data_IF_915298214607
#
_entry.id   IF_915298214607
#
_cell.length_a   1.000
_cell.length_b   1.000
_cell.length_c   1.000
_cell.angle_alpha   90.00
_cell.angle_beta   90.00
_cell.angle_gamma   90.00
#
_symmetry.space_group_name_H-M   'P 1'
#
loop_
_entity.id
_entity.type
_entity.pdbx_description
1 polymer ?
#
# COMPACT_ATOMS: atom_id res chain seq x y z
N UNK A 1 17.27 -8.03 -38.60
CA UNK A 1 16.17 -8.98 -38.50
C UNK A 1 16.79 -10.16 -37.88
N UNK A 2 17.20 -10.74 -36.81
CA UNK A 2 17.39 -11.67 -36.13
C UNK A 2 16.33 -12.55 -35.66
N UNK A 3 15.84 -13.66 -36.65
CA UNK A 3 15.02 -14.83 -36.54
C UNK A 3 15.92 -15.82 -35.51
N UNK A 4 15.48 -15.71 -34.51
CA UNK A 4 16.17 -16.29 -33.28
C UNK A 4 15.34 -17.72 -33.30
N UNK A 5 16.30 -18.44 -34.13
CA UNK A 5 16.13 -20.32 -34.21
C UNK A 5 16.26 -21.01 -32.97
N UNK A 6 14.97 -21.24 -32.66
CA UNK A 6 14.61 -21.64 -30.97
C UNK A 6 15.02 -22.94 -31.15
N UNK A 7 16.25 -23.69 -30.46
CA UNK A 7 17.04 -25.44 -30.63
C UNK A 7 15.23 -26.08 -30.36
N UNK A 8 15.72 -26.92 -30.90
CA UNK A 8 14.52 -28.60 -31.39
C UNK A 8 14.16 -28.80 -30.20
N UNK A 9 14.53 -28.82 -29.01
CA UNK A 9 15.28 -28.87 -27.60
C UNK A 9 13.83 -27.67 -26.81
N UNK A 10 13.72 -26.19 -27.55
CA UNK A 10 13.24 -25.03 -26.35
C UNK A 10 11.55 -25.74 -26.79
N UNK A 11 11.54 -26.12 -28.52
CA UNK A 11 10.18 -26.27 -29.01
C UNK A 11 9.38 -27.66 -28.35
N UNK A 12 10.09 -28.71 -27.87
CA UNK A 12 9.85 -29.35 -26.90
C UNK A 12 9.35 -29.36 -26.19
N UNK A 13 10.36 -28.63 -24.85
CA UNK A 13 9.60 -28.15 -23.60
C UNK A 13 8.51 -26.91 -23.77
N UNK A 14 8.53 -26.42 -24.44
CA UNK A 14 7.41 -25.37 -25.06
C UNK A 14 6.16 -26.19 -24.96
N UNK A 15 6.04 -27.46 -26.01
CA UNK A 15 5.13 -28.47 -26.13
C UNK A 15 4.26 -29.05 -24.60
N UNK A 16 5.71 -29.25 -23.98
CA UNK A 16 5.38 -30.05 -23.26
C UNK A 16 4.26 -29.28 -21.78
N UNK A 17 5.26 -27.35 -21.91
CA UNK A 17 4.56 -27.01 -20.56
C UNK A 17 2.68 -26.71 -21.34
N UNK A 18 3.13 -26.28 -22.44
CA UNK A 18 1.61 -26.51 -22.74
C UNK A 18 0.22 -27.07 -22.56
N UNK A 19 0.79 -28.59 -22.97
CA UNK A 19 0.24 -29.77 -22.32
C UNK A 19 -0.08 -29.79 -21.31
N UNK A 20 0.79 -29.39 -19.96
CA UNK A 20 0.50 -29.32 -18.84
C UNK A 20 -0.47 -28.35 -18.17
N UNK A 21 -0.08 -26.98 -19.23
CA UNK A 21 -1.37 -26.00 -18.82
C UNK A 21 -2.98 -26.38 -19.06
N UNK A 22 -2.94 -27.12 -20.48
CA UNK A 22 -4.06 -27.27 -20.85
C UNK A 22 -4.64 -28.39 -19.75
N UNK A 23 -3.56 -29.51 -19.10
CA UNK A 23 -4.34 -30.25 -18.52
C UNK A 23 -4.94 -29.85 -17.17
N UNK A 24 -4.14 -29.22 -16.86
CA UNK A 24 -4.30 -27.99 -15.73
C UNK A 24 -5.42 -27.61 -15.75
N UNK A 25 -5.98 -26.63 -16.88
CA UNK A 25 -7.01 -25.70 -16.87
C UNK A 25 -8.39 -27.09 -17.38
N UNK A 26 -8.50 -27.77 -18.06
CA UNK A 26 -9.30 -29.42 -17.93
C UNK A 26 -9.63 -30.01 -16.72
N UNK A 27 -8.53 -30.11 -15.76
CA UNK A 27 -8.61 -30.66 -14.87
C UNK A 27 -8.92 -29.81 -13.46
N UNK A 28 -9.13 -28.41 -13.43
CA UNK A 28 -9.10 -27.21 -12.20
C UNK A 28 -10.44 -27.52 -11.16
N UNK A 29 -11.35 -28.09 -11.54
CA UNK A 29 -11.95 -27.98 -10.44
C UNK A 29 -11.68 -29.72 -9.59
N UNK A 30 -11.09 -30.57 -10.08
CA UNK A 30 -11.06 -31.58 -9.37
C UNK A 30 -9.35 -31.23 -8.53
N UNK A 31 -8.56 -30.96 -9.28
CA UNK A 31 -7.39 -30.29 -8.42
C UNK A 31 -7.72 -29.19 -7.61
N UNK A 32 -8.67 -28.50 -7.33
CA UNK A 32 -8.95 -27.49 -6.34
C UNK A 32 -9.70 -28.63 -5.04
N UNK A 33 -10.79 -29.50 -5.69
CA UNK A 33 -11.42 -30.42 -4.84
C UNK A 33 -10.24 -31.17 -4.35
N UNK A 34 -9.27 -31.65 -4.54
CA UNK A 34 -8.04 -32.59 -4.04
C UNK A 34 -7.38 -31.97 -3.59
N UNK A 35 -6.82 -30.39 -3.61
CA UNK A 35 -6.38 -29.80 -2.69
C UNK A 35 -6.78 -29.43 -1.76
N UNK A 36 -8.36 -29.12 -1.64
CA UNK A 36 -9.08 -28.64 -0.63
C UNK A 36 -9.19 -29.51 0.30
N UNK A 37 -9.31 -30.82 0.21
CA UNK A 37 -9.23 -32.54 1.12
C UNK A 37 -7.91 -32.12 2.01
N UNK A 38 -6.58 -32.49 1.23
CA UNK A 38 -5.38 -32.48 1.18
C UNK A 38 -5.04 -31.11 2.52
N UNK A 39 -5.69 -30.47 2.02
CA UNK A 39 -5.27 -28.81 3.19
C UNK A 39 -6.38 -29.35 4.37
N UNK A 40 -7.56 -29.74 4.36
CA UNK A 40 -8.16 -30.21 5.52
C UNK A 40 -7.71 -31.09 6.07
N UNK A 41 -7.20 -32.09 5.45
CA UNK A 41 -6.62 -33.00 6.25
C UNK A 41 -5.14 -32.61 6.92
N UNK A 42 -4.52 -31.97 6.42
CA UNK A 42 -3.40 -31.45 7.10
C UNK A 42 -3.45 -30.08 7.90
N UNK A 43 -4.37 -29.77 8.16
CA UNK A 43 -4.81 -28.63 8.48
C UNK A 43 -4.07 -27.78 9.50
N UNK A 44 -4.26 -28.48 10.43
CA UNK A 44 -3.30 -28.50 12.02
C UNK A 44 -1.71 -28.20 12.14
N UNK A 45 -1.44 -28.85 10.84
CA UNK A 45 0.22 -29.11 10.71
C UNK A 45 0.48 -27.83 10.06
N UNK A 46 -0.61 -27.61 8.48
CA UNK A 46 -0.08 -25.93 7.79
C UNK A 46 0.35 -25.20 8.53
N UNK A 47 -1.13 -25.41 9.56
CA UNK A 47 -1.09 -23.90 10.43
C UNK A 47 -0.05 -23.65 11.11
N UNK A 48 0.10 -24.78 12.01
CA UNK A 48 1.65 -24.58 12.31
C UNK A 48 2.64 -24.30 12.28
N UNK A 49 2.95 -25.22 10.94
CA UNK A 49 4.08 -24.24 10.05
C UNK A 49 4.33 -23.11 9.82
N UNK A 50 3.26 -22.25 9.54
CA UNK A 50 2.71 -21.43 8.64
C UNK A 50 3.00 -20.22 10.04
N UNK A 51 2.46 -20.30 11.55
CA UNK A 51 2.57 -19.92 12.69
C UNK A 51 4.56 -19.55 12.86
N UNK A 52 4.63 -21.03 12.99
CA UNK A 52 6.51 -21.32 13.08
C UNK A 52 6.74 -20.09 11.95
N UNK A 53 6.64 -20.30 10.63
CA UNK A 53 7.62 -19.44 9.70
C UNK A 53 7.58 -17.95 9.65
N UNK A 54 6.10 -17.31 10.29
CA UNK A 54 6.08 -15.79 10.77
C UNK A 54 6.64 -15.60 11.85
N UNK A 55 7.14 -16.47 13.02
CA UNK A 55 8.07 -16.38 14.04
C UNK A 55 9.71 -16.12 13.69
N UNK A 56 9.97 -17.06 12.83
CA UNK A 56 11.12 -17.15 12.09
C UNK A 56 11.57 -15.74 11.58
N UNK A 57 10.84 -15.48 10.44
CA UNK A 57 10.92 -13.91 9.52
C UNK A 57 10.17 -13.04 9.94
N UNK A 58 9.97 -12.06 10.70
CA UNK A 58 8.77 -10.72 11.22
C UNK A 58 8.56 -10.25 10.35
N UNK A 59 9.97 -9.62 9.80
CA UNK A 59 10.31 -8.79 9.07
C UNK A 59 9.54 -8.92 7.01
N UNK A 60 9.59 -10.36 6.99
CA UNK A 60 9.28 -10.61 5.92
C UNK A 60 7.71 -10.37 5.76
N UNK A 61 7.26 -11.00 6.76
CA UNK A 61 5.69 -10.85 7.27
C UNK A 61 4.99 -9.55 7.61
N UNK A 62 5.69 -8.91 8.23
CA UNK A 62 5.70 -7.53 8.22
C UNK A 62 5.25 -6.80 6.41
N UNK A 63 6.62 -6.94 5.58
CA UNK A 63 6.12 -6.42 4.41
C UNK A 63 5.53 -7.31 3.96
N UNK A 64 4.81 -8.38 3.70
CA UNK A 64 4.04 -9.27 2.99
C UNK A 64 2.35 -8.56 3.28
N UNK A 65 2.24 -8.54 4.70
CA UNK A 65 0.75 -7.87 5.28
C UNK A 65 0.65 -6.59 4.48
N UNK A 66 2.08 -5.48 5.33
CA UNK A 66 1.67 -4.16 4.37
C UNK A 66 1.51 -4.33 2.65
N UNK A 67 2.11 -4.76 1.96
CA UNK A 67 1.90 -4.93 0.56
C UNK A 67 0.35 -5.42 0.54
N UNK A 68 -0.06 -6.57 0.75
CA UNK A 68 -1.23 -6.64 0.67
C UNK A 68 -2.55 -5.89 1.46
N UNK A 69 -2.28 -5.26 2.27
CA UNK A 69 -3.29 -4.02 2.95
C UNK A 69 -3.52 -2.82 1.89
N UNK A 70 -2.31 -2.40 1.29
CA UNK A 70 -2.37 -0.93 0.17
C UNK A 70 -2.92 -1.75 -0.96
N UNK A 71 -2.24 -2.49 -1.30
CA UNK A 71 -3.10 -2.88 -2.53
C UNK A 71 -5.12 -3.45 -2.53
N UNK A 72 -4.87 -3.79 -1.48
CA UNK A 72 -6.39 -4.14 -1.45
C UNK A 72 -7.18 -3.32 -0.81
N UNK A 73 -6.64 -1.91 -0.20
CA UNK A 73 -7.29 -0.49 0.74
C UNK A 73 -7.35 0.64 -0.42
N UNK A 74 -6.65 0.12 -1.69
CA UNK A 74 -6.20 1.71 -2.40
C UNK A 74 -5.90 1.19 -4.08
N UNK A 75 -6.08 -0.26 -4.44
CA UNK A 75 -5.47 -0.53 -5.72
C UNK A 75 -4.32 -0.61 -5.95
N UNK A 76 -3.09 0.32 -5.47
CA UNK A 76 -2.03 0.38 -5.76
C UNK A 76 -0.86 -0.30 -5.12
N UNK A 77 -0.13 -0.70 -6.03
CA UNK A 77 0.97 -1.68 -5.18
C UNK A 77 2.01 -0.80 -4.58
N UNK A 78 3.07 -2.29 -3.94
CA UNK A 78 4.07 -1.27 -2.94
C UNK A 78 4.75 -0.84 -3.92
N UNK A 79 5.73 -0.97 -5.20
CA UNK A 79 6.39 0.02 -5.70
C UNK A 79 5.42 1.48 -6.23
N UNK A 80 4.65 0.82 -6.60
CA UNK A 80 3.54 2.08 -6.74
C UNK A 80 3.50 3.10 -5.73
N UNK A 81 3.29 2.49 -4.65
CA UNK A 81 3.25 3.59 -3.23
C UNK A 81 4.59 4.15 -3.08
N UNK A 82 5.68 3.59 -3.33
CA UNK A 82 7.30 4.07 -3.24
C UNK A 82 7.10 5.39 -4.29
N UNK A 83 6.92 4.74 -5.41
CA UNK A 83 6.80 5.90 -6.59
C UNK A 83 6.24 6.98 -6.44
N UNK A 84 4.98 7.07 -5.86
CA UNK A 84 4.37 7.99 -5.16
C UNK A 84 5.36 9.17 -4.49
N UNK A 85 5.51 7.82 -3.39
CA UNK A 85 6.20 8.67 -2.34
C UNK A 85 7.29 9.58 -2.75
N UNK A 86 8.36 9.00 -3.39
CA UNK A 86 10.03 9.42 -3.96
C UNK A 86 9.49 10.73 -5.15
N UNK A 87 8.30 10.97 -5.55
CA UNK A 87 8.00 12.03 -6.71
C UNK A 87 7.12 13.09 -5.63
N UNK A 88 7.13 12.34 -4.43
CA UNK A 88 6.81 13.88 -2.91
C UNK A 88 7.96 14.25 -2.96
N UNK A 89 9.11 13.94 -2.68
CA UNK A 89 10.17 14.04 -2.35
C UNK A 89 10.09 13.54 -0.58
N UNK A 90 9.04 12.55 -0.33
CA UNK A 90 9.40 11.56 0.72
C UNK A 90 8.82 12.14 1.85
N UNK A 91 8.02 13.33 1.72
CA UNK A 91 7.53 14.39 2.89
C UNK A 91 6.15 14.28 2.24
N UNK A 92 5.51 14.79 3.87
CA UNK A 92 3.67 14.84 3.54
C UNK A 92 3.41 15.47 2.60
N UNK A 93 2.46 15.30 1.65
CA UNK A 93 1.37 15.73 1.03
C UNK A 93 1.21 17.22 0.72
N UNK A 94 0.76 17.07 2.52
CA UNK A 94 -0.04 18.64 2.76
C UNK A 94 1.05 19.78 2.53
N UNK A 95 1.33 20.74 1.91
CA UNK A 95 2.35 22.05 2.10
C UNK A 95 2.66 22.32 3.00
N UNK A 96 1.59 22.47 4.22
CA UNK A 96 1.53 23.03 5.14
C UNK A 96 2.55 22.62 6.17
N UNK A 97 2.64 21.55 5.81
CA UNK A 97 3.30 19.98 6.67
C UNK A 97 4.83 19.93 6.65
N UNK A 98 5.64 20.25 7.53
CA UNK A 98 6.85 20.50 7.34
C UNK A 98 7.78 18.82 7.55
N UNK A 99 6.36 17.49 8.11
CA UNK A 99 7.39 16.71 8.48
C UNK A 99 7.46 15.72 7.01
N UNK A 100 8.97 15.48 7.33
CA UNK A 100 9.98 15.11 5.98
C UNK A 100 10.82 13.82 6.52
N UNK A 101 10.54 13.34 8.43
CA UNK A 101 11.46 11.93 8.26
C UNK A 101 10.28 11.29 9.41
N UNK A 102 9.60 10.23 9.31
CA UNK A 102 8.65 9.67 10.16
C UNK A 102 9.40 8.08 9.64
N UNK A 103 9.05 7.39 10.90
CA UNK A 103 9.34 5.95 10.83
C UNK A 103 8.18 5.33 9.99
N UNK A 104 8.04 4.61 9.25
CA UNK A 104 7.62 3.66 8.67
C UNK A 104 6.78 2.76 9.66
N UNK A 105 5.02 2.67 10.31
CA UNK A 105 4.24 2.73 8.86
C UNK A 105 3.43 3.99 9.36
N UNK A 106 4.44 5.45 10.03
CA UNK A 106 3.51 6.67 10.00
C UNK A 106 2.74 7.49 8.69
N UNK A 107 2.76 6.82 7.62
CA UNK A 107 2.68 7.29 6.71
C UNK A 107 1.58 6.78 5.79
N UNK A 108 0.52 7.40 5.63
CA UNK A 108 -1.07 7.21 5.28
C UNK A 108 -0.53 7.36 3.81
N UNK A 109 -1.99 6.66 2.98
CA UNK A 109 -2.48 6.55 1.73
C UNK A 109 -3.59 7.52 2.15
N UNK A 110 -3.32 8.98 1.28
CA UNK A 110 -4.44 10.01 1.29
C UNK A 110 -5.77 9.02 -0.18
N UNK A 111 -7.17 9.08 -0.03
CA UNK A 111 -7.84 8.93 -1.43
C UNK A 111 -9.01 9.90 -0.78
N UNK A 112 -9.28 10.03 -2.08
CA UNK A 112 -11.10 10.93 -2.31
C UNK A 112 -11.99 9.44 -1.64
N UNK A 113 -12.73 9.85 -0.66
CA UNK A 113 -14.07 8.82 -0.80
C UNK A 113 -14.75 8.40 -1.57
N UNK A 114 -14.79 9.21 -2.39
CA UNK A 114 -16.11 9.30 -3.58
C UNK A 114 -15.56 8.63 -4.81
N UNK A 115 -14.04 8.91 -5.37
CA UNK A 115 -14.25 8.00 -6.52
C UNK A 115 -12.64 7.18 -6.31
N UNK A 116 -12.52 6.97 -5.00
CA UNK A 116 -11.06 5.94 -4.45
C UNK A 116 -9.77 6.47 -5.26
N UNK A 117 -9.72 7.20 -5.74
CA UNK A 117 -8.27 7.89 -6.27
C UNK A 117 -7.06 8.60 -5.50
N UNK A 118 -6.50 7.72 -5.38
CA UNK A 118 -5.25 8.28 -4.50
C UNK A 118 -4.84 9.68 -4.58
N UNK A 119 -4.78 10.14 -3.82
CA UNK A 119 -4.81 12.00 -3.49
C UNK A 119 -3.15 12.23 -3.30
N UNK A 120 -2.26 11.51 -2.48
CA UNK A 120 -1.24 11.47 -2.15
C UNK A 120 -0.47 10.32 -0.82
N UNK A 121 0.46 10.88 -0.05
CA UNK A 121 1.17 10.18 1.19
C UNK A 121 1.23 11.48 1.83
N UNK A 122 0.10 11.23 3.40
CA UNK A 122 0.14 12.25 4.03
C UNK A 122 1.05 11.52 5.57
N UNK A 123 1.55 11.97 6.34
CA UNK A 123 1.85 11.93 7.80
C UNK A 123 0.57 11.05 8.50
N UNK A 124 0.31 10.66 9.48
CA UNK A 124 -0.71 10.69 10.73
C UNK A 124 -1.16 11.85 10.99
N UNK A 125 -0.69 12.97 11.51
CA UNK A 125 -1.42 13.34 11.88
C UNK A 125 -2.52 14.79 10.79
N UNK A 126 -1.24 14.74 9.44
CA UNK A 126 -2.11 15.94 8.44
C UNK A 126 -3.63 14.43 7.57
N UNK A 127 -3.50 13.56 7.99
CA UNK A 127 -4.44 12.35 7.38
C UNK A 127 -5.69 12.18 8.49
N UNK A 128 -5.25 12.23 9.71
CA UNK A 128 -6.31 12.20 10.95
C UNK A 128 -7.03 13.58 10.75
N UNK A 129 -6.55 14.74 10.73
CA UNK A 129 -6.94 15.95 10.64
C UNK A 129 -8.19 16.04 9.60
N UNK A 130 -7.74 15.64 8.15
CA UNK A 130 -8.95 15.39 6.91
C UNK A 130 -10.12 14.79 7.61
N UNK A 131 -9.62 13.66 7.77
CA UNK A 131 -10.82 12.85 7.90
C UNK A 131 -11.40 13.41 9.51
N UNK A 132 -11.04 13.71 10.43
CA UNK A 132 -12.19 14.55 11.68
C UNK A 132 -12.66 15.36 11.20
N UNK A 133 -12.15 16.46 10.31
CA UNK A 133 -13.46 17.28 9.15
C UNK A 133 -14.15 16.94 8.12
N UNK A 134 -13.92 15.47 7.78
CA UNK A 134 -14.53 14.57 6.73
C UNK A 134 -14.60 15.05 5.52
N UNK A 135 -13.22 15.34 5.52
CA UNK A 135 -12.55 15.69 4.11
C UNK A 135 -13.58 16.87 3.66
N UNK A 136 -13.86 18.06 4.23
CA UNK A 136 -15.14 19.07 4.14
C UNK A 136 -14.34 20.19 3.91
N UNK A 137 -14.30 21.14 2.57
CA UNK A 137 -13.74 21.82 2.41
C UNK A 137 -14.21 23.21 3.14
N UNK A 138 -15.76 22.88 3.38
CA UNK A 138 -16.36 24.48 4.29
C UNK A 138 -15.89 24.54 5.98
N UNK A 139 -15.69 22.90 6.33
CA UNK A 139 -15.31 22.50 8.02
C UNK A 139 -13.67 23.31 8.28
N UNK A 140 -13.23 23.19 6.89
CA UNK A 140 -11.67 23.38 6.99
C UNK A 140 -11.64 24.83 6.80
N UNK A 141 -12.49 25.24 6.44
CA UNK A 141 -12.43 26.99 6.47
C UNK A 141 -12.53 27.44 7.52
N UNK A 142 -13.62 26.97 8.09
CA UNK A 142 -13.99 27.48 9.02
C UNK A 142 -13.14 27.40 10.22
N UNK A 143 -12.14 25.94 10.26
CA UNK A 143 -11.36 25.96 11.15
C UNK A 143 -9.99 27.23 11.14
N UNK A 144 -10.08 27.35 9.82
CA UNK A 144 -8.65 28.47 9.61
C UNK A 144 -9.34 29.74 10.26
N UNK A 145 -10.67 30.53 9.87
CA UNK A 145 -11.15 31.54 10.16
C UNK A 145 -10.89 31.29 11.55
N UNK A 146 -11.86 30.33 12.44
CA UNK A 146 -11.58 30.26 13.92
C UNK A 146 -10.10 30.42 14.39
N UNK A 147 -9.03 29.89 14.08
CA UNK A 147 -7.70 30.00 14.72
C UNK A 147 -7.25 31.52 13.94
N UNK A 148 -7.40 32.07 13.00
CA UNK A 148 -7.66 33.61 13.20
C UNK A 148 -7.63 34.39 13.55
N UNK A 149 -9.78 33.87 13.94
CA UNK A 149 -10.31 35.05 14.92
C UNK A 149 -9.70 34.93 16.72
N UNK A 150 -9.06 34.10 16.89
CA UNK A 150 -8.85 33.29 18.41
C UNK A 150 -7.04 33.52 18.26
N UNK A 151 -6.41 33.99 17.18
CA UNK A 151 -4.93 33.42 17.56
C UNK A 151 -4.54 34.55 18.66
N UNK A 152 -4.13 33.73 19.47
CA UNK A 152 -3.39 34.98 20.77
C UNK A 152 -2.44 35.84 19.61
N UNK A 153 -2.60 37.26 20.08
CA UNK A 153 -1.73 38.13 20.10
C UNK A 153 -0.21 38.03 20.69
N UNK A 154 0.36 37.20 20.52
CA UNK A 154 2.01 36.87 20.95
C UNK A 154 2.72 36.25 19.54
N UNK A 155 2.84 37.81 18.70
CA UNK A 155 3.78 38.32 17.71
C UNK A 155 4.34 39.72 17.59
N UNK A 156 3.56 40.51 18.37
CA UNK A 156 4.16 41.85 18.07
C UNK A 156 5.57 41.45 19.09
N UNK A 157 6.58 41.23 18.05
CA UNK A 157 8.18 41.42 18.16
C UNK A 157 8.17 43.01 17.61
N UNK A 158 7.79 43.43 19.15
CA UNK A 158 8.41 45.11 19.25
C UNK A 158 10.13 45.09 18.84
N UNK A 159 10.82 45.51 18.05
CA UNK A 159 11.52 46.11 17.92
C UNK A 159 11.51 47.44 17.63
N UNK A 160 11.78 48.35 18.59
CA UNK A 160 11.38 49.69 18.41
C UNK A 160 13.24 50.32 18.28
N UNK A 161 13.31 51.06 17.00
CA UNK A 161 14.64 51.08 17.03
C UNK A 161 14.90 52.49 16.18
N UNK A 162 16.00 52.95 16.13
CA UNK A 162 16.07 54.74 16.75
C UNK A 162 15.80 55.90 16.15
#
# INVERSE_FOLDING_TARGET
MTATNSSPMDAKRERLRQKMVNWRRKNKEHLSEYRKRRYQKHRKRILAQLAAARKLNPDADRKRQRRHRIKRAYGITLEQWDALFDAQGRKCANPGCSVTDQPLPKWHVDHCHRTQAVRGILCYACNTALGLLGDDVQKLQGAIEYLRRFACLTDTVTTPSP
#
